data_IF_479027473796
#
_entry.id   IF_479027473796
#
_cell.length_a   1.000
_cell.length_b   1.000
_cell.length_c   1.000
_cell.angle_alpha   90.00
_cell.angle_beta   90.00
_cell.angle_gamma   90.00
#
_symmetry.space_group_name_H-M   'P 1'
#
loop_
_entity.id
_entity.type
_entity.pdbx_description
1 polymer ?
#
# COMPACT_ATOMS: atom_id res chain seq x y z
N UNK A 1 -4.44 5.55 -7.86
CA UNK A 1 -3.42 5.88 -7.87
C UNK A 1 -3.59 7.32 -8.79
N UNK A 2 -3.56 6.54 -10.17
CA UNK A 2 -3.89 7.01 -11.64
C UNK A 2 -4.58 8.72 -11.29
N UNK A 3 -5.79 9.12 -10.71
CA UNK A 3 -5.79 10.90 -10.54
C UNK A 3 -4.83 11.44 -9.89
N UNK A 4 -4.03 10.87 -8.72
CA UNK A 4 -3.20 11.17 -8.45
C UNK A 4 -2.22 11.95 -9.32
N UNK A 5 -1.87 11.03 -10.27
CA UNK A 5 -0.83 11.06 -11.44
C UNK A 5 -1.23 12.70 -12.52
N UNK A 6 -2.54 12.28 -12.70
CA UNK A 6 -2.92 13.39 -13.58
C UNK A 6 -3.13 14.88 -12.94
N UNK A 7 -3.43 14.88 -10.99
CA UNK A 7 -3.38 16.25 -10.48
C UNK A 7 -1.89 16.84 -10.10
N UNK A 8 -1.29 15.69 -9.91
CA UNK A 8 -0.07 16.47 -9.29
C UNK A 8 1.53 15.96 -10.31
N UNK A 9 1.50 16.69 -11.67
CA UNK A 9 2.13 16.73 -12.69
C UNK A 9 3.65 17.58 -12.25
N UNK A 10 3.68 17.52 -11.35
CA UNK A 10 5.40 18.22 -10.48
C UNK A 10 6.33 17.03 -10.51
N UNK A 11 6.38 16.36 -11.38
CA UNK A 11 6.89 14.82 -11.59
C UNK A 11 8.29 14.18 -12.61
N UNK A 12 8.89 15.14 -11.74
CA UNK A 12 10.32 14.39 -12.13
C UNK A 12 11.01 13.14 -11.64
N UNK A 13 11.44 12.22 -12.39
CA UNK A 13 11.80 10.70 -11.84
C UNK A 13 12.54 10.78 -10.40
N UNK A 14 13.47 11.83 -9.91
CA UNK A 14 14.16 12.34 -8.54
C UNK A 14 12.90 12.56 -7.80
N UNK A 15 11.90 13.18 -7.77
CA UNK A 15 10.61 13.57 -7.07
C UNK A 15 9.90 12.50 -6.16
N UNK A 16 9.95 11.07 -7.23
CA UNK A 16 9.46 9.86 -7.29
C UNK A 16 9.30 9.76 -5.26
N UNK A 17 7.92 9.23 -4.86
CA UNK A 17 8.54 8.50 -2.94
C UNK A 17 9.48 7.64 -2.87
N UNK A 18 10.25 7.99 -1.85
CA UNK A 18 11.50 7.32 -1.52
C UNK A 18 11.35 5.96 -1.42
N UNK A 19 12.41 5.20 -1.40
CA UNK A 19 11.97 3.59 -1.69
C UNK A 19 12.00 3.56 -0.35
N UNK A 20 12.68 3.62 0.90
CA UNK A 20 12.75 3.34 2.14
C UNK A 20 11.45 3.39 2.29
N UNK A 21 10.44 4.56 2.01
CA UNK A 21 8.43 5.02 2.78
C UNK A 21 7.83 3.87 2.00
N UNK A 22 8.19 3.56 0.38
CA UNK A 22 7.80 2.60 0.00
C UNK A 22 7.98 1.11 0.69
N UNK A 23 9.20 0.46 1.47
CA UNK A 23 9.51 -0.40 1.77
C UNK A 23 8.74 -0.24 3.29
N UNK A 24 8.83 0.62 3.53
CA UNK A 24 7.97 1.04 5.00
C UNK A 24 6.06 0.57 4.96
N UNK A 25 6.09 1.00 3.70
CA UNK A 25 4.47 0.65 4.26
C UNK A 25 4.42 -1.19 3.62
N UNK A 26 4.82 -1.38 3.06
CA UNK A 26 4.89 -3.15 3.12
C UNK A 26 5.18 -3.68 4.53
N UNK A 27 6.21 -3.40 5.43
CA UNK A 27 5.73 -3.33 6.66
C UNK A 27 4.79 -3.27 7.17
N UNK A 28 4.39 -2.13 7.62
CA UNK A 28 2.87 -1.75 8.21
C UNK A 28 2.23 -2.29 7.82
N UNK A 29 1.92 -2.38 6.53
CA UNK A 29 0.35 -3.46 6.03
C UNK A 29 0.64 -4.66 6.39
N UNK A 30 2.04 -5.24 6.19
CA UNK A 30 1.96 -6.91 6.91
C UNK A 30 1.70 -6.91 8.13
N UNK A 31 2.15 -6.26 8.74
CA UNK A 31 1.90 -5.98 10.50
C UNK A 31 0.39 -5.70 10.57
N UNK A 32 -0.43 -4.96 9.67
CA UNK A 32 -1.69 -4.79 10.10
C UNK A 32 -2.34 -5.91 9.75
N UNK A 33 -2.44 -6.42 8.65
CA UNK A 33 -2.90 -7.33 8.13
C UNK A 33 -2.75 -8.66 9.29
N UNK A 34 -1.57 -9.07 10.00
CA UNK A 34 -0.97 -9.95 11.31
C UNK A 34 -2.15 -10.06 11.85
N UNK A 35 -2.32 -8.47 12.66
CA UNK A 35 -3.72 -8.15 13.82
C UNK A 35 -5.04 -8.60 13.18
N UNK A 36 -5.03 -7.89 12.05
CA UNK A 36 -6.54 -8.22 12.10
C UNK A 36 -7.28 -9.07 11.44
N UNK A 37 -6.32 -10.45 11.47
CA UNK A 37 -6.66 -11.84 11.01
C UNK A 37 -7.03 -11.97 12.66
N UNK A 38 -6.59 -11.13 13.28
CA UNK A 38 -7.10 -11.54 14.87
C UNK A 38 -8.37 -11.23 15.69
N UNK A 39 -9.34 -10.32 14.72
CA UNK A 39 -10.08 -9.23 14.97
C UNK A 39 -11.05 -9.11 13.59
N UNK A 40 -11.55 -10.22 12.66
CA UNK A 40 -12.27 -10.90 12.05
C UNK A 40 -12.00 -10.79 10.73
N UNK A 41 -10.96 -10.04 10.42
CA UNK A 41 -10.24 -10.51 8.79
C UNK A 41 -9.78 -11.95 8.36
N UNK A 42 -10.50 -12.41 7.34
CA UNK A 42 -10.54 -13.68 6.57
C UNK A 42 -8.68 -14.02 6.73
N UNK A 43 -8.81 -15.22 7.08
CA UNK A 43 -7.54 -15.82 7.34
C UNK A 43 -6.59 -15.54 5.76
N UNK A 44 -7.20 -16.04 4.86
CA UNK A 44 -7.11 -16.31 3.17
C UNK A 44 -6.82 -14.93 2.75
N UNK A 45 -7.59 -14.07 3.05
CA UNK A 45 -7.43 -12.76 2.21
C UNK A 45 -5.78 -12.05 3.24
N UNK A 46 -6.01 -12.07 4.43
CA UNK A 46 -4.87 -11.62 5.38
C UNK A 46 -3.70 -12.08 5.05
N UNK A 47 -3.54 -13.80 4.83
CA UNK A 47 -2.12 -14.43 4.39
C UNK A 47 -1.63 -13.67 2.84
N UNK A 48 -2.93 -13.55 2.18
CA UNK A 48 -2.57 -13.27 0.80
C UNK A 48 -2.05 -11.73 0.85
N UNK A 49 -2.18 -10.74 1.60
CA UNK A 49 -2.07 -9.33 2.08
C UNK A 49 -0.46 -9.13 2.34
N UNK A 50 -0.40 -10.20 3.60
CA UNK A 50 1.30 -10.26 4.10
C UNK A 50 2.24 -10.87 3.40
N UNK A 51 1.48 -11.73 2.16
CA UNK A 51 2.48 -12.19 0.76
C UNK A 51 2.82 -10.90 0.19
N UNK A 52 1.83 -10.27 -0.28
CA UNK A 52 2.12 -9.08 -0.72
C UNK A 52 2.56 -8.03 -0.28
N UNK A 53 2.55 -7.47 0.98
CA UNK A 53 2.97 -6.59 1.46
C UNK A 53 4.73 -6.95 1.93
N UNK A 54 4.65 -8.04 2.16
CA UNK A 54 6.16 -8.66 2.15
C UNK A 54 7.41 -8.20 1.02
N UNK A 55 6.65 -8.98 -0.82
CA UNK A 55 7.02 -8.39 -1.74
C UNK A 55 7.39 -6.75 -1.77
N UNK A 56 6.47 -5.80 -1.12
CA UNK A 56 6.79 -4.37 -1.49
C UNK A 56 7.75 -4.23 -0.17
N UNK A 57 8.05 -4.58 0.77
CA UNK A 57 8.80 -4.26 1.39
C UNK A 57 10.10 -4.56 1.48
N UNK A 58 10.30 -5.89 0.50
CA UNK A 58 11.52 -6.61 -0.02
C UNK A 58 11.78 -5.60 -1.03
N UNK A 59 10.94 -4.78 -1.80
CA UNK A 59 10.95 -3.77 -3.30
C UNK A 59 11.19 -4.03 -4.50
N UNK A 60 10.46 -5.31 -4.51
CA UNK A 60 10.06 -6.27 -5.81
C UNK A 60 9.01 -5.54 -6.57
N UNK A 61 8.51 -4.46 -6.10
CA UNK A 61 7.14 -3.80 -6.79
C UNK A 61 7.56 -2.36 -6.98
N UNK A 62 8.79 -1.63 -6.72
CA UNK A 62 8.75 0.08 -6.62
C UNK A 62 8.55 0.26 -7.72
N UNK A 63 8.43 -0.36 -8.76
CA UNK A 63 7.61 0.56 -10.04
C UNK A 63 6.69 0.52 -10.34
N UNK A 64 5.48 -0.02 -9.11
CA UNK A 64 4.49 0.20 -9.38
C UNK A 64 3.79 1.82 -8.08
N UNK A 65 4.74 2.36 -7.66
CA UNK A 65 4.49 3.51 -6.86
C UNK A 65 5.00 5.00 -7.96
N UNK A 66 4.60 5.30 -8.66
CA UNK A 66 4.58 6.05 -9.40
C UNK A 66 4.93 7.80 -9.16
N UNK A 67 3.61 7.63 -7.74
CA UNK A 67 3.61 9.30 -7.22
C UNK A 67 4.79 9.81 -6.87
N UNK A 68 4.94 10.88 -6.46
CA UNK A 68 5.60 11.89 -6.30
C UNK A 68 5.22 12.41 -4.73
N UNK A 69 6.11 13.03 -4.62
CA UNK A 69 6.47 13.49 -2.84
C UNK A 69 5.68 14.97 -2.49
N UNK A 70 5.30 15.82 -3.61
CA UNK A 70 4.29 16.43 -4.33
C UNK A 70 3.08 16.31 -4.37
N UNK A 71 2.64 15.81 -3.38
CA UNK A 71 1.29 15.06 -3.32
C UNK A 71 0.50 16.49 -2.07
N UNK A 72 -0.91 15.68 -1.72
CA UNK A 72 -1.43 16.01 -0.11
C UNK A 72 -0.47 15.40 0.73
N UNK A 73 -0.33 16.91 1.68
CA UNK A 73 0.43 17.01 2.51
C UNK A 73 0.11 15.62 4.02
N UNK A 74 -0.92 14.72 3.68
CA UNK A 74 -1.09 14.02 4.87
C UNK A 74 -0.65 12.41 4.22
N UNK A 75 -0.09 12.47 2.73
CA UNK A 75 0.38 11.28 2.67
C UNK A 75 -0.68 10.53 1.83
N UNK A 76 -1.75 10.75 1.91
CA UNK A 76 -3.01 10.18 1.33
C UNK A 76 -3.03 9.30 0.10
N UNK A 77 -2.82 9.87 -0.66
CA UNK A 77 -2.28 9.58 -1.98
C UNK A 77 -1.55 8.49 -2.40
N UNK A 78 -0.01 8.49 -1.44
CA UNK A 78 0.96 7.06 -1.33
C UNK A 78 0.31 5.77 -0.32
N UNK A 79 -0.47 6.32 0.34
CA UNK A 79 -1.21 5.30 1.17
C UNK A 79 -2.40 4.40 0.40
N UNK A 80 -3.07 5.45 -0.27
CA UNK A 80 -3.79 4.81 -1.08
C UNK A 80 -3.09 4.00 -2.77
N UNK A 81 -2.02 4.25 -2.73
CA UNK A 81 -0.66 3.78 -4.04
C UNK A 81 -0.39 2.69 -3.00
N UNK A 82 -0.16 2.68 -1.82
CA UNK A 82 0.53 0.94 -1.67
C UNK A 82 -1.04 0.29 -0.50
N UNK A 83 -2.30 0.29 -1.02
CA UNK A 83 -3.27 -0.52 -0.55
C UNK A 83 -3.78 -0.64 -1.96
N UNK A 84 -3.65 -0.13 -3.04
CA UNK A 84 -3.97 -0.71 -4.29
C UNK A 84 -3.33 -1.55 -5.07
N UNK A 85 -1.58 -1.45 -5.02
CA UNK A 85 -0.42 -2.68 -4.85
C UNK A 85 -1.12 -3.79 -4.40
N UNK A 86 -0.72 -3.61 -3.00
CA UNK A 86 -1.15 -4.61 -2.26
C UNK A 86 -2.09 -5.59 -2.78
N UNK A 87 -3.40 -5.02 -2.99
CA UNK A 87 -4.74 -5.35 -3.01
C UNK A 87 -4.74 -6.22 -4.03
N UNK A 88 -3.98 -5.47 -5.34
CA UNK A 88 -3.96 -6.30 -6.66
C UNK A 88 -3.25 -7.00 -6.44
N UNK A 89 -2.05 -7.28 -6.33
CA UNK A 89 -1.06 -8.37 -5.83
C UNK A 89 -1.62 -9.14 -5.20
N UNK A 90 -2.44 -9.30 -3.86
CA UNK A 90 -2.94 -10.63 -3.22
C UNK A 90 -3.94 -10.78 -3.75
N UNK A 91 -4.89 -9.93 -5.10
CA UNK A 91 -5.97 -10.85 -6.15
C UNK A 91 -5.18 -11.70 -6.98
N UNK A 92 -3.80 -11.28 -7.22
CA UNK A 92 -2.97 -12.56 -8.34
C UNK A 92 -2.72 -13.61 -7.79
N UNK A 93 -2.50 -13.48 -6.32
CA UNK A 93 -1.86 -14.40 -5.66
C UNK A 93 -2.94 -15.28 -5.21
N UNK A 94 -4.43 -14.97 -4.77
CA UNK A 94 -5.51 -15.45 -5.15
C UNK A 94 -5.99 -16.24 -6.35
N UNK A 95 -5.35 -16.12 -7.07
CA UNK A 95 -6.14 -16.50 -8.95
C UNK A 95 -7.25 -15.09 -9.39
N UNK A 96 -7.01 -14.24 -8.86
CA UNK A 96 -8.10 -13.53 -9.23
C UNK A 96 -7.73 -12.36 -10.39
N UNK A 97 -8.76 -11.57 -11.06
CA UNK A 97 -8.75 -10.72 -11.82
C UNK A 97 -7.86 -8.92 -11.34
N UNK A 98 -6.80 -8.90 -11.37
CA UNK A 98 -6.37 -7.34 -11.31
C UNK A 98 -7.62 -6.31 -10.90
N UNK A 99 -7.91 -5.27 -10.25
CA UNK A 99 -8.29 -4.35 -10.49
C UNK A 99 -9.81 -4.24 -9.87
N UNK A 100 -10.00 -5.30 -9.78
CA UNK A 100 -11.53 -6.19 -9.50
C UNK A 100 -12.38 -5.69 -8.23
N UNK A 101 -10.73 -5.41 -7.14
CA UNK A 101 -11.03 -5.30 -5.62
C UNK A 101 -11.32 -6.71 -4.80
N UNK A 102 -11.60 -7.53 -6.04
CA UNK A 102 -12.53 -8.69 -5.49
C UNK A 102 -11.52 -9.90 -5.29
N UNK A 103 -10.80 -10.48 -4.37
CA UNK A 103 -11.13 -10.68 -3.27
C UNK A 103 -10.64 -9.65 -2.23
N UNK A 104 -9.96 -9.13 -2.27
CA UNK A 104 -9.19 -8.03 -1.46
C UNK A 104 -9.30 -6.73 -2.26
N UNK A 105 -10.16 -5.90 -0.85
CA UNK A 105 -10.40 -4.68 -1.66
C UNK A 105 -9.28 -3.69 -0.54
N UNK A 106 -8.76 -2.65 -1.45
CA UNK A 106 -7.63 -1.30 -0.60
C UNK A 106 -8.24 -0.98 0.49
N UNK A 107 -9.16 -0.70 0.34
CA UNK A 107 -10.28 -0.09 1.87
C UNK A 107 -10.71 -0.48 2.60
N UNK A 108 -11.05 -1.55 2.59
CA UNK A 108 -12.37 -2.99 3.79
C UNK A 108 -11.06 -4.01 4.14
N UNK A 109 -10.29 -4.34 3.39
CA UNK A 109 -8.93 -5.10 3.88
C UNK A 109 -7.94 -4.54 4.05
N UNK A 110 -7.19 -3.89 3.00
CA UNK A 110 -5.81 -3.60 3.02
C UNK A 110 -5.25 -2.15 4.16
N UNK A 111 -6.55 -1.36 4.11
CA UNK A 111 -6.37 -0.41 4.97
C UNK A 111 -7.67 -0.54 6.04
N UNK A 112 -7.76 -1.70 6.34
CA UNK A 112 -8.54 -2.11 7.40
C UNK A 112 -8.67 -1.44 8.93
N UNK A 113 -8.95 -0.79 9.76
CA UNK A 113 -8.84 0.18 11.21
C UNK A 113 -7.76 1.05 10.76
N UNK A 114 -7.61 1.56 9.45
CA UNK A 114 -6.24 2.98 9.49
C UNK A 114 -6.52 3.83 8.85
N UNK A 115 -6.26 4.86 8.88
CA UNK A 115 -5.98 6.03 8.41
C UNK A 115 -4.67 6.75 7.66
N UNK A 116 -4.44 7.38 6.92
CA UNK A 116 -3.16 8.23 6.51
C UNK A 116 -2.98 9.19 7.49
N UNK A 117 -3.55 9.40 8.48
CA UNK A 117 -3.00 10.30 9.32
C UNK A 117 -2.69 9.83 10.40
N UNK A 118 -2.57 8.72 10.62
CA UNK A 118 -2.02 7.37 11.59
C UNK A 118 -0.55 6.56 10.69
N UNK A 119 -1.52 6.03 9.38
CA UNK A 119 -0.55 5.36 9.16
C UNK A 119 1.48 6.17 8.39
N UNK A 120 0.70 6.98 7.95
CA UNK A 120 1.71 8.21 7.08
C UNK A 120 2.52 8.26 8.26
N UNK A 121 2.42 9.09 9.38
CA UNK A 121 3.80 9.37 10.32
C UNK A 121 4.33 7.70 10.32
N UNK A 122 3.60 6.86 10.68
CA UNK A 122 3.67 5.75 11.32
C UNK A 122 5.31 5.01 10.42
N UNK A 123 4.81 5.53 8.94
CA UNK A 123 5.58 4.94 7.86
C UNK A 123 7.18 6.10 7.36
N UNK A 124 6.57 6.65 8.01
CA UNK A 124 8.05 8.56 7.74
C UNK A 124 9.04 7.19 9.05
N UNK A 125 8.56 7.23 10.43
CA UNK A 125 8.92 6.67 11.54
C UNK A 125 10.25 5.66 11.32
N UNK A 126 9.15 4.14 10.79
CA UNK A 126 9.98 3.01 10.22
C UNK A 126 11.25 3.05 9.15
N UNK A 127 10.90 4.76 8.46
CA UNK A 127 11.80 4.02 7.34
C UNK A 127 12.89 5.35 7.53
N UNK A 128 12.95 5.97 8.62
CA UNK A 128 14.40 7.15 9.35
C UNK A 128 15.11 6.02 10.02
#
# INVERSE_FOLDING_TARGET
TERSLENFKINQPQDRMPPPIIKAFGILKGAAATVNMRYGLDETIGKAIQQAAAEVAEGKLLDHFPLVVWQTGSGTQSNMNANEVISNRAIEILGGEMGSKKPVHPNDHVNRSASSNDTFPTVMHIAA
#
